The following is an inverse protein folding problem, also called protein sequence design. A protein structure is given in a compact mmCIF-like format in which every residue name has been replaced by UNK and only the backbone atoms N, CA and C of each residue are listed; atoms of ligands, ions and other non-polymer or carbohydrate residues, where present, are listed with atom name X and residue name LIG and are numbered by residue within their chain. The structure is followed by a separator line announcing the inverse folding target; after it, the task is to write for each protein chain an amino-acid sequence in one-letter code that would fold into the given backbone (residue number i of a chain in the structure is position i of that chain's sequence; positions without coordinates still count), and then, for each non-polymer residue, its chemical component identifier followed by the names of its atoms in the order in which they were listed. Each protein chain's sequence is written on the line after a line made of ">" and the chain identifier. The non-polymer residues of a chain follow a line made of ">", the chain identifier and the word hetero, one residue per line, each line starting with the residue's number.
data_IF_431620413156
#
_entry.id   IF_431620413156
#
_cell.length_a   1.000
_cell.length_b   1.000
_cell.length_c   1.000
_cell.angle_alpha   90.00
_cell.angle_beta   90.00
_cell.angle_gamma   90.00
#
_symmetry.space_group_name_H-M   'P 1'
#
loop_
_entity.id
_entity.type
_entity.pdbx_description
1 polymer ?
#
# COMPACT_ATOMS: atom_id res chain seq x y z
N UNK A 1 -15.55 19.97 8.97
CA UNK A 1 -14.60 19.59 8.10
C UNK A 1 -14.34 17.89 8.51
N UNK A 2 -14.94 17.12 7.55
CA UNK A 2 -14.81 16.00 7.81
C UNK A 2 -13.36 15.08 7.05
N UNK A 3 -12.52 14.68 8.21
CA UNK A 3 -11.49 14.48 7.96
C UNK A 3 -10.79 12.68 8.19
N UNK A 4 -10.33 12.24 7.23
CA UNK A 4 -10.28 10.99 7.10
C UNK A 4 -8.50 10.54 7.36
N UNK A 5 -8.42 9.35 7.47
CA UNK A 5 -6.81 8.81 7.91
C UNK A 5 -6.98 7.68 6.73
N UNK A 6 -5.89 7.47 5.98
CA UNK A 6 -5.83 6.27 5.30
C UNK A 6 -4.25 5.34 5.72
N UNK A 7 -4.41 4.32 6.93
CA UNK A 7 -3.16 4.25 7.34
C UNK A 7 -2.83 3.26 6.75
N UNK A 8 -1.57 2.91 6.89
CA UNK A 8 -0.37 1.77 6.22
C UNK A 8 0.73 1.95 6.56
N UNK A 9 1.76 0.90 6.13
CA UNK A 9 3.10 1.23 6.13
C UNK A 9 3.49 1.31 4.34
N UNK A 10 2.39 1.19 3.28
CA UNK A 10 3.35 1.84 2.43
C UNK A 10 4.53 1.34 1.72
N UNK A 11 5.56 0.37 2.13
CA UNK A 11 6.37 -0.33 1.62
C UNK A 11 6.82 -1.27 0.30
N UNK A 12 6.48 -0.93 -0.63
CA UNK A 12 5.95 0.63 -0.94
C UNK A 12 4.27 0.93 -1.41
N UNK A 13 4.22 2.35 -1.55
CA UNK A 13 2.83 2.60 -2.07
C UNK A 13 2.31 1.58 -3.44
N UNK A 14 1.16 1.54 -3.89
CA UNK A 14 1.04 0.58 -5.01
C UNK A 14 -0.56 1.30 -5.07
N UNK A 15 -0.55 0.87 -6.62
CA UNK A 15 -1.79 1.44 -7.50
C UNK A 15 -2.77 1.08 -6.58
N UNK A 16 -2.99 -0.48 -6.02
CA UNK A 16 -4.30 -0.47 -4.61
C UNK A 16 -4.36 0.33 -4.20
N UNK A 17 -2.96 1.11 -3.16
CA UNK A 17 -3.56 1.83 -2.16
C UNK A 17 -3.98 3.50 -2.45
N UNK A 18 -3.47 3.62 -4.22
CA UNK A 18 -3.95 5.26 -4.85
C UNK A 18 -5.61 5.39 -5.00
N UNK A 19 -5.81 3.70 -5.13
CA UNK A 19 -7.34 3.68 -5.37
C UNK A 19 -8.04 4.16 -4.13
N UNK A 20 -7.59 3.51 -3.49
CA UNK A 20 -8.63 3.90 -2.06
C UNK A 20 -7.98 5.73 -1.52
N UNK A 21 -7.30 5.99 -1.56
CA UNK A 21 -6.85 7.15 -1.66
C UNK A 21 -7.56 8.06 -2.02
N UNK A 22 -7.62 8.12 -3.38
CA UNK A 22 -8.27 9.04 -4.63
C UNK A 22 -10.01 8.77 -4.21
N UNK A 23 -10.47 7.64 -4.26
CA UNK A 23 -11.68 7.58 -3.49
C UNK A 23 -11.93 8.23 -2.26
N UNK A 24 -11.03 7.96 -1.33
CA UNK A 24 -11.16 8.94 0.09
C UNK A 24 -11.26 10.38 -0.43
N UNK A 25 -10.62 10.73 -0.98
CA UNK A 25 -9.75 12.15 -1.17
C UNK A 25 -11.42 12.90 -1.79
N UNK A 26 -12.42 11.97 -2.78
CA UNK A 26 -14.00 12.89 -3.41
C UNK A 26 -14.68 12.79 -2.23
N UNK A 27 -14.77 12.02 -0.72
CA UNK A 27 -15.48 11.81 0.39
C UNK A 27 -15.41 13.04 1.11
N UNK A 28 -13.88 13.26 1.46
CA UNK A 28 -14.06 13.87 2.47
C UNK A 28 -13.32 15.07 2.38
N UNK A 29 -13.12 16.45 3.14
CA UNK A 29 -12.91 17.36 3.36
C UNK A 29 -11.25 17.22 3.12
N UNK A 30 -10.41 16.17 3.74
CA UNK A 30 -8.91 16.19 4.09
C UNK A 30 -9.08 14.11 3.99
N UNK A 31 -7.74 14.25 3.28
CA UNK A 31 -7.57 12.67 3.57
C UNK A 31 -6.10 13.10 3.96
N UNK A 32 -5.76 12.12 5.46
CA UNK A 32 -4.50 12.07 5.29
C UNK A 32 -4.00 10.52 5.52
N UNK A 33 -2.80 10.30 4.71
CA UNK A 33 -2.16 9.21 4.30
C UNK A 33 -1.64 8.85 5.21
N UNK A 34 -1.51 8.63 6.42
CA UNK A 34 -0.54 7.52 8.11
C UNK A 34 0.42 6.76 7.81
N UNK A 35 1.49 6.88 7.77
CA UNK A 35 2.62 6.31 7.08
C UNK A 35 2.86 5.53 8.61
N UNK A 36 2.45 4.37 9.18
CA UNK A 36 3.49 3.88 10.53
C UNK A 36 4.95 3.70 10.62
N UNK A 37 5.43 4.40 11.09
CA UNK A 37 6.91 4.07 11.96
C UNK A 37 7.05 3.10 12.63
N UNK A 38 7.39 1.99 12.04
CA UNK A 38 7.46 0.27 12.78
C UNK A 38 8.84 0.33 13.07
N UNK A 39 9.32 0.83 14.72
CA UNK A 39 10.74 0.60 14.74
C UNK A 39 11.15 -1.09 14.65
N UNK A 40 10.39 -2.16 14.78
CA UNK A 40 10.67 -3.54 15.03
C UNK A 40 10.84 -4.00 13.60
N UNK A 41 10.49 -3.44 12.42
CA UNK A 41 10.17 -4.25 10.98
C UNK A 41 11.54 -3.05 9.83
N UNK A 42 12.41 -3.45 9.62
CA UNK A 42 13.06 -3.28 8.44
C UNK A 42 12.56 -3.71 7.41
N UNK A 43 11.64 -2.17 6.92
CA UNK A 43 10.68 -2.52 5.38
C UNK A 43 12.04 -2.13 4.49
N UNK A 44 11.63 -2.51 3.08
CA UNK A 44 12.57 -2.14 2.43
C UNK A 44 12.82 -0.71 2.17
N UNK A 45 12.47 0.29 2.43
CA UNK A 45 12.41 1.39 2.18
C UNK A 45 12.23 2.37 4.08
N UNK A 46 13.02 3.55 4.10
CA UNK A 46 12.69 4.26 4.96
C UNK A 46 11.57 4.65 5.11
N UNK A 47 11.34 5.36 6.62
CA UNK A 47 9.88 6.13 6.86
C UNK A 47 9.89 7.30 5.70
N UNK A 48 11.38 8.16 5.78
CA UNK A 48 11.55 9.21 4.61
C UNK A 48 10.97 8.75 3.46
N UNK A 49 11.63 8.12 2.71
CA UNK A 49 11.54 7.38 1.15
C UNK A 49 10.14 6.90 0.94
N UNK A 50 9.24 6.65 2.05
CA UNK A 50 7.46 5.89 1.83
C UNK A 50 7.03 7.34 1.89
N UNK A 51 7.27 8.39 2.55
CA UNK A 51 6.54 9.14 2.70
C UNK A 51 6.51 10.33 1.17
N UNK A 52 8.35 10.58 0.56
CA UNK A 52 8.48 11.40 -0.37
C UNK A 52 7.77 10.27 -1.43
N UNK A 53 7.81 9.25 -1.69
CA UNK A 53 6.79 8.67 -2.71
C UNK A 53 5.57 8.75 -2.24
N UNK A 54 4.95 8.84 -1.54
CA UNK A 54 3.05 9.02 -0.97
C UNK A 54 3.00 10.37 -1.61
N UNK A 55 3.74 11.71 -1.10
CA UNK A 55 3.50 13.05 -1.59
C UNK A 55 3.75 12.79 -2.82
N UNK A 56 4.99 12.30 -3.41
CA UNK A 56 4.76 12.92 -5.46
C UNK A 56 3.46 12.01 -6.19
N UNK A 57 3.26 10.69 -5.45
CA UNK A 57 2.20 9.64 -6.13
C UNK A 57 0.59 10.62 -5.60
N UNK A 58 0.43 11.39 -4.53
CA UNK A 58 -0.87 11.85 -3.97
C UNK A 58 -0.96 13.38 -4.58
N UNK A 59 0.34 14.45 -5.05
CA UNK A 59 0.45 15.44 -5.46
C UNK A 59 -0.29 16.28 -6.14
N UNK A 60 -1.41 14.95 -7.07
CA UNK A 60 -2.39 15.76 -7.74
C UNK A 60 -4.01 16.48 -6.55
N UNK A 61 -3.80 15.86 -5.72
CA UNK A 61 -4.81 16.25 -4.61
C UNK A 61 -4.86 17.04 -3.89
N UNK A 62 -5.24 18.27 -3.83
CA UNK A 62 -5.25 19.57 -3.00
C UNK A 62 -5.75 18.90 -1.79
N UNK A 63 -6.52 18.06 -0.98
CA UNK A 63 -7.26 17.56 -0.09
C UNK A 63 -6.39 16.60 1.04
N UNK A 64 -5.10 16.16 -0.24
CA UNK A 64 -4.70 14.90 0.66
C UNK A 64 -2.95 15.44 1.03
N UNK A 65 -2.94 15.25 2.57
CA UNK A 65 -1.56 15.24 3.29
C UNK A 65 -0.70 13.77 3.75
N UNK A 66 0.30 13.76 3.45
CA UNK A 66 1.11 12.64 4.39
C UNK A 66 2.05 13.10 5.43
N UNK A 67 1.92 11.95 6.34
CA UNK A 67 2.03 11.95 7.52
C UNK A 67 2.65 10.82 8.36
N UNK A 68 3.86 10.84 8.86
CA UNK A 68 4.24 9.94 9.73
C UNK A 68 3.95 9.46 11.50
N UNK A 69 3.02 8.65 12.19
CA UNK A 69 3.04 8.24 13.33
C UNK A 69 3.73 6.86 14.08
N UNK A 70 4.13 7.42 15.00
CA UNK A 70 4.45 6.16 16.02
C UNK A 70 3.38 6.10 17.14
N UNK A 71 2.93 5.00 17.91
CA UNK A 71 1.95 4.16 18.81
C UNK A 71 0.80 3.95 17.87
N UNK A 72 -0.12 3.91 19.00
CA UNK A 72 -1.49 3.67 18.67
C UNK A 72 -2.02 4.57 17.27
N UNK A 73 -2.41 4.08 16.48
CA UNK A 73 -3.29 4.74 15.29
C UNK A 73 -4.36 5.83 15.87
N UNK A 74 -5.13 5.11 16.55
CA UNK A 74 -5.90 5.67 17.20
C UNK A 74 -5.55 6.96 17.78
N UNK A 75 -4.82 7.36 18.56
CA UNK A 75 -3.84 8.46 19.12
C UNK A 75 -3.76 9.57 18.28
N UNK A 76 -2.78 8.33 16.90
CA UNK A 76 -2.77 9.40 15.80
C UNK A 76 -4.14 9.84 15.26
N UNK A 77 -5.13 9.72 14.80
CA UNK A 77 -6.23 9.79 14.59
C UNK A 77 -6.87 11.03 15.47
N UNK A 78 -7.04 10.64 16.82
CA UNK A 78 -7.38 12.24 17.94
C UNK A 78 -6.52 13.40 17.55
N UNK A 79 -5.29 13.07 17.59
CA UNK A 79 -4.32 14.29 17.49
C UNK A 79 -4.42 14.73 15.91
N UNK A 80 -4.85 14.42 15.09
CA UNK A 80 -5.11 14.57 13.56
C UNK A 80 -6.94 15.30 13.40
N UNK A 81 -7.76 15.41 14.72
CA UNK A 81 -9.00 15.37 14.77
C UNK A 81 -9.81 14.84 13.67
N UNK A 82 -9.31 13.69 13.38
CA UNK A 82 -9.91 12.30 12.18
C UNK A 82 -10.78 11.65 13.08
N UNK A 83 -11.79 11.25 12.99
CA UNK A 83 -12.83 10.42 13.29
C UNK A 83 -13.27 9.19 12.72
N UNK A 84 -12.15 9.02 11.65
CA UNK A 84 -12.90 8.33 10.58
C UNK A 84 -11.62 7.55 10.20
N UNK A 85 -11.26 6.12 9.79
CA UNK A 85 -10.17 5.31 9.93
C UNK A 85 -10.86 4.97 7.38
N UNK A 86 -9.87 4.53 7.06
CA UNK A 86 -10.56 4.35 5.52
C UNK A 86 -9.28 2.78 5.46
N UNK A 87 -9.63 2.10 4.80
CA UNK A 87 -9.70 0.22 4.68
C UNK A 87 -9.83 0.18 3.69
N UNK A 88 -8.69 -0.10 2.78
CA UNK A 88 -9.14 -1.40 2.14
C UNK A 88 -9.47 -2.60 2.11
N UNK A 89 -10.34 -3.00 1.61
CA UNK A 89 -10.45 -5.18 1.88
C UNK A 89 -10.17 -5.08 0.28
N UNK A 90 -9.51 -5.99 0.29
CA UNK A 90 -9.29 -6.71 -1.25
C UNK A 90 -10.06 -8.76 -1.30
N UNK A 91 -9.79 -8.82 -0.12
CA UNK A 91 -10.76 -10.21 0.37
C UNK A 91 -11.00 -10.52 1.38
N UNK A 92 -12.09 -12.01 1.35
CA UNK A 92 -12.21 -11.94 2.94
C UNK A 92 -11.51 -12.74 3.66
N UNK A 93 -10.95 -12.66 3.14
CA UNK A 93 -9.12 -12.98 4.41
C UNK A 93 -8.66 -12.20 5.51
N UNK A 94 -9.28 -10.44 4.46
CA UNK A 94 -8.32 -9.54 5.11
C UNK A 94 -9.62 -8.92 6.11
N UNK A 95 -10.88 -9.72 6.20
CA UNK A 95 -11.61 -8.85 6.65
C UNK A 95 -12.10 -9.27 8.14
N UNK A 96 -11.84 -10.94 8.60
CA UNK A 96 -11.67 -11.11 9.96
C UNK A 96 -11.06 -10.35 11.14
N UNK A 97 -9.80 -10.14 10.24
CA UNK A 97 -8.66 -9.08 11.29
C UNK A 97 -9.28 -7.72 11.69
N UNK A 98 -9.46 -7.33 10.12
CA UNK A 98 -9.99 -5.86 10.25
C UNK A 98 -10.73 -5.64 11.23
N UNK A 99 -12.20 -6.19 10.89
CA UNK A 99 -13.16 -6.20 11.63
C UNK A 99 -12.66 -6.27 13.16
N UNK A 100 -11.85 -7.12 13.78
CA UNK A 100 -12.07 -6.92 15.11
C UNK A 100 -10.92 -5.54 15.40
N UNK A 101 -9.98 -5.45 14.51
CA UNK A 101 -9.50 -4.05 14.54
C UNK A 101 -10.26 -2.55 14.40
N UNK A 102 -11.07 -2.83 13.90
CA UNK A 102 -12.20 -1.50 13.94
C UNK A 102 -12.76 -1.52 14.89
N UNK A 103 -13.39 -3.06 15.54
CA UNK A 103 -14.06 -2.90 17.12
C UNK A 103 -13.35 -2.36 18.25
N UNK A 104 -12.20 -2.46 18.15
CA UNK A 104 -10.84 -2.28 18.82
C UNK A 104 -11.18 -0.47 18.95
N UNK A 105 -10.71 -0.32 17.23
CA UNK A 105 -10.15 1.22 17.38
C UNK A 105 -11.54 2.27 18.19
N UNK A 106 -12.96 1.97 17.70
CA UNK A 106 -14.30 2.16 18.12
C UNK A 106 -14.21 2.28 19.85
N UNK A 107 -13.95 0.64 20.58
CA UNK A 107 -14.08 0.47 21.74
C UNK A 107 -12.58 1.34 22.44
N UNK A 108 -11.33 1.54 22.15
CA UNK A 108 -10.59 2.66 22.54
C UNK A 108 -11.07 4.15 22.31
N UNK A 109 -11.18 4.78 21.51
CA UNK A 109 -11.27 6.31 21.00
C UNK A 109 -12.68 6.67 19.84
N UNK A 110 -13.69 5.64 19.83
CA UNK A 110 -14.59 6.23 19.01
C UNK A 110 -14.34 6.59 17.51
N UNK A 111 -13.11 5.94 17.20
CA UNK A 111 -12.78 6.16 15.77
C UNK A 111 -13.60 5.09 14.69
N UNK A 112 -14.14 5.73 14.37
CA UNK A 112 -15.21 4.53 12.51
C UNK A 112 -14.02 4.05 12.09
N UNK A 113 -14.06 3.02 11.32
CA UNK A 113 -13.57 2.01 10.80
C UNK A 113 -14.41 1.90 9.44
N UNK A 114 -14.28 2.62 7.95
CA UNK A 114 -14.84 2.62 6.71
C UNK A 114 -14.23 1.52 6.11
N UNK A 115 -14.67 0.70 5.56
CA UNK A 115 -13.72 -0.67 4.63
C UNK A 115 -14.22 -0.64 3.40
N UNK A 116 -13.50 -0.31 2.30
CA UNK A 116 -13.85 -0.08 0.93
C UNK A 116 -13.56 -1.29 0.12
N UNK A 117 -14.43 -2.04 -0.43
CA UNK A 117 -13.88 -3.07 -1.75
C UNK A 117 -12.71 -2.68 -2.54
N UNK A 118 -11.81 -3.16 -2.47
CA UNK A 118 -10.89 -2.76 -3.58
C UNK A 118 -11.15 -3.39 -4.86
N UNK A 119 -10.43 -2.13 -6.07
CA UNK A 119 -10.66 -2.22 -7.32
C UNK A 119 -10.40 -3.86 -7.94
N UNK A 120 -10.89 -4.38 -8.52
CA UNK A 120 -10.47 -6.00 -8.81
C UNK A 120 -9.65 -6.17 -9.80
N UNK A 121 -9.08 -4.83 -10.22
CA UNK A 121 -7.53 -4.56 -10.90
C UNK A 121 -6.69 -4.68 -9.96
N UNK A 122 -6.75 -4.27 -8.99
CA UNK A 122 -5.87 -4.12 -7.70
C UNK A 122 -5.77 -5.44 -6.48
N UNK A 123 -7.02 -6.20 -6.83
CA UNK A 123 -7.43 -7.02 -5.77
C UNK A 123 -6.66 -8.10 -5.25
N UNK A 124 -5.64 -8.63 -6.10
CA UNK A 124 -4.39 -9.57 -6.03
C UNK A 124 -2.91 -8.95 -5.64
N UNK A 125 -3.20 -7.37 -5.26
CA UNK A 125 -2.02 -6.79 -5.41
C UNK A 125 -1.14 -6.63 -3.72
N UNK A 126 -0.38 -6.39 -3.63
CA UNK A 126 0.19 -6.60 -2.37
C UNK A 126 1.73 -5.80 -2.07
N UNK A 127 2.05 -4.59 -1.56
CA UNK A 127 3.22 -4.00 -1.47
C UNK A 127 4.33 -5.27 -1.24
N UNK A 128 4.49 -6.34 -0.71
CA UNK A 128 5.39 -7.69 -0.42
C UNK A 128 5.07 -8.57 -1.64
N UNK A 129 4.16 -8.72 -2.67
CA UNK A 129 3.92 -9.52 -3.38
C UNK A 129 4.78 -9.07 -4.57
N UNK A 130 4.67 -7.23 -4.71
CA UNK A 130 5.36 -6.70 -5.59
C UNK A 130 6.96 -6.28 -5.53
N UNK A 131 7.24 -6.53 -4.41
CA UNK A 131 8.74 -6.60 -3.98
C UNK A 131 9.25 -7.97 -4.16
N UNK A 132 8.70 -9.38 -3.99
CA UNK A 132 9.13 -10.49 -4.89
C UNK A 132 9.11 -10.45 -6.23
N UNK A 133 7.99 -10.11 -6.89
CA UNK A 133 8.05 -9.93 -8.26
C UNK A 133 9.38 -8.99 -8.83
N UNK A 134 9.61 -8.44 -8.30
CA UNK A 134 10.38 -7.22 -8.43
C UNK A 134 11.84 -7.57 -8.15
N UNK A 135 12.29 -8.22 -7.27
CA UNK A 135 13.68 -9.17 -7.05
C UNK A 135 13.77 -9.67 -8.25
N UNK A 136 12.78 -10.67 -8.61
CA UNK A 136 13.18 -11.35 -9.84
C UNK A 136 12.92 -11.01 -11.19
N UNK A 137 13.15 -9.61 -11.40
CA UNK A 137 13.08 -9.06 -12.90
C UNK A 137 12.13 -9.26 -12.99
N UNK A 138 10.78 -9.74 -12.94
CA UNK A 138 9.11 -9.40 -13.12
C UNK A 138 8.67 -8.05 -13.44
N UNK A 139 8.03 -8.08 -14.20
CA UNK A 139 7.31 -6.55 -14.94
C UNK A 139 6.60 -6.12 -13.50
N UNK A 140 6.62 -4.87 -13.23
CA UNK A 140 5.65 -4.57 -11.86
C UNK A 140 4.67 -3.51 -12.84
N UNK A 141 4.86 -2.90 -13.78
CA UNK A 141 4.22 -1.54 -14.01
C UNK A 141 3.43 -1.11 -14.39
N UNK A 142 2.19 -2.24 -14.10
CA UNK A 142 0.83 -2.20 -14.11
C UNK A 142 0.70 -2.10 -12.41
N UNK A 143 1.38 -2.11 -11.85
CA UNK A 143 1.19 -2.27 -10.26
C UNK A 143 1.48 -1.28 -8.95
N UNK A 144 2.28 -0.45 -9.46
CA UNK A 144 3.05 0.63 -8.97
C UNK A 144 2.93 2.15 -9.71
N UNK A 145 3.15 2.86 -9.53
CA UNK A 145 3.41 4.53 -9.94
C UNK A 145 5.01 4.44 -10.65
N UNK A 146 5.24 4.95 -11.69
CA UNK A 146 6.60 5.18 -12.61
C UNK A 146 7.62 5.32 -11.53
N UNK A 147 7.71 6.01 -10.58
CA UNK A 147 8.44 6.72 -9.82
C UNK A 147 8.96 5.53 -8.63
N UNK A 148 7.53 4.81 -8.19
CA UNK A 148 7.82 3.68 -7.36
C UNK A 148 8.42 2.60 -7.59
N UNK A 149 8.52 2.55 -9.16
CA UNK A 149 8.45 1.20 -10.26
C UNK A 149 10.45 1.48 -10.06
N UNK A 150 10.78 2.54 -10.73
CA UNK A 150 12.35 3.32 -11.01
C UNK A 150 12.68 3.04 -9.50
N UNK A 151 12.42 3.84 -8.30
CA UNK A 151 12.47 3.06 -6.21
C UNK A 151 13.10 2.09 -6.69
N UNK A 152 12.09 0.90 -6.85
CA UNK A 152 12.22 -0.52 -6.50
C UNK A 152 13.17 -1.05 -7.06
N UNK A 153 13.52 -1.08 -8.43
CA UNK A 153 14.25 -1.75 -9.48
C UNK A 153 15.34 -1.06 -8.86
N UNK A 154 15.95 0.24 -8.77
CA UNK A 154 17.55 0.62 -7.87
C UNK A 154 17.49 -0.06 -6.75
N UNK A 155 16.55 -0.17 -6.00
CA UNK A 155 16.72 -0.98 -4.43
C UNK A 155 17.12 -2.20 -4.81
N UNK A 156 16.54 -3.18 -5.72
CA UNK A 156 16.42 -4.46 -5.67
C UNK A 156 17.40 -4.85 -6.59
N UNK A 157 17.97 -4.28 -7.50
CA UNK A 157 18.95 -5.14 -8.33
C UNK A 157 18.71 -6.16 -8.89
N UNK A 158 18.20 -6.65 -10.15
CA UNK A 158 17.87 -7.60 -10.45
C UNK A 158 18.86 -8.23 -10.49
N UNK A 159 18.90 -9.96 -9.74
CA UNK A 159 19.66 -10.98 -9.33
C UNK A 159 20.24 -11.47 -11.17
N UNK A 160 21.62 -11.96 -11.49
CA UNK A 160 22.11 -12.33 -12.75
C UNK A 160 20.53 -13.34 -13.43
N UNK A 161 20.23 -13.21 -14.22
CA UNK A 161 18.89 -13.99 -14.86
C UNK A 161 19.24 -15.55 -14.51
N UNK A 162 18.72 -16.40 -14.00
CA UNK A 162 18.94 -17.56 -13.65
C UNK A 162 18.74 -18.05 -15.30
N UNK A 163 20.04 -18.71 -15.58
CA UNK A 163 20.38 -19.49 -16.74
C UNK A 163 19.26 -20.31 -17.30
N UNK A 164 17.84 -20.46 -17.39
CA UNK A 164 16.42 -21.09 -17.41
C UNK A 164 17.48 -21.60 -18.35
N UNK A 165 17.43 -23.08 -18.54
CA UNK A 165 17.88 -24.07 -19.55
C UNK A 165 16.90 -23.45 -21.14
N UNK A 166 17.00 -23.29 -21.85
CA UNK A 166 16.28 -22.83 -23.08
C UNK A 166 15.42 -23.98 -23.79
N UNK A 167 14.30 -23.51 -24.33
CA UNK A 167 13.30 -24.57 -24.12
C UNK A 167 13.47 -26.09 -24.76
N UNK A 168 13.75 -27.20 -24.02
CA UNK A 168 14.35 -28.31 -24.65
C UNK A 168 13.72 -28.93 -25.68
N UNK A 169 14.08 -28.44 -27.24
CA UNK A 169 13.19 -28.73 -28.42
C UNK A 169 12.55 -30.19 -28.15
N UNK A 170 11.36 -29.97 -28.63
CA UNK A 170 10.21 -30.93 -28.49
C UNK A 170 10.79 -31.95 -29.66
N UNK A 171 11.31 -33.15 -29.51
CA UNK A 171 11.68 -33.87 -30.27
C UNK A 171 10.67 -34.75 -31.44
N UNK A 172 10.56 -33.97 -32.48
CA UNK A 172 9.68 -34.68 -33.26
C UNK A 172 10.23 -36.59 -33.78
N UNK A 173 9.02 -36.70 -33.08
CA UNK A 173 9.28 -38.27 -33.68
C UNK A 173 8.76 -38.30 -34.88
N UNK A 174 9.91 -38.64 -35.62
CA UNK A 174 9.85 -39.17 -37.12
C UNK A 174 8.94 -40.64 -36.94
N UNK A 175 8.09 -40.82 -37.50
CA UNK A 175 7.70 -41.98 -38.14
C UNK A 175 7.95 -42.84 -37.19
#
# INVERSE_FOLDING_TARGET
>A
MRRAVCPGSFDPVTNGHLDIIGRAARLFDEVIVGVLVNQSKQGLFTVEERIDMLREVTASYDNVRVESFRGLLVDFCRAQQASVLIKGLRAVSDFDYELQMAQMNIGLAGVETLFMPTNPLYSFISSSLIKDVAKWGGDISAHVPDVVRAQLVARLSPLPALNLPGPTPLRRSCT
#
